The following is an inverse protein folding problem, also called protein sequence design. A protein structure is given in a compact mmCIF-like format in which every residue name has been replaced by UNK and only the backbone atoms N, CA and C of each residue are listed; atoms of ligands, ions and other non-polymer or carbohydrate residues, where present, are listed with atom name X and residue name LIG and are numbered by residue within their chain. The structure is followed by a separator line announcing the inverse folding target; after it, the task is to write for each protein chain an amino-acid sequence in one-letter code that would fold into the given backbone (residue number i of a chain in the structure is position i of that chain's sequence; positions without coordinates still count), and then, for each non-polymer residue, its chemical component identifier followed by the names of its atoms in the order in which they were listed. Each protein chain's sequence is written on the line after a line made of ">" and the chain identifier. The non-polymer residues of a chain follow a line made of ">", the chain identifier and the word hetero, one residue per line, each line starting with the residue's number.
data_IF_786549186316
#
_entry.id   IF_786549186316
#
_cell.length_a   1.000
_cell.length_b   1.000
_cell.length_c   1.000
_cell.angle_alpha   90.00
_cell.angle_beta   90.00
_cell.angle_gamma   90.00
#
_symmetry.space_group_name_H-M   'P 1'
#
loop_
_entity.id
_entity.type
_entity.pdbx_description
1 polymer ?
#
# COMPACT_ATOMS: atom_id res chain seq x y z
N UNK A 1 -12.17 4.34 -50.84
CA UNK A 1 -12.25 5.37 -49.38
C UNK A 1 -13.35 4.30 -47.90
N UNK A 2 -12.27 4.13 -47.53
CA UNK A 2 -12.73 3.24 -45.92
C UNK A 2 -13.81 3.47 -44.79
N UNK A 3 -14.64 2.72 -44.72
CA UNK A 3 -15.93 3.31 -44.21
C UNK A 3 -16.63 2.80 -43.24
N UNK A 4 -16.03 0.98 -42.75
CA UNK A 4 -16.81 0.16 -42.62
C UNK A 4 -16.09 -0.93 -41.80
N UNK A 5 -15.06 -0.52 -41.11
CA UNK A 5 -14.07 -0.77 -40.15
C UNK A 5 -13.90 -0.09 -38.63
N UNK A 6 -14.49 0.86 -38.71
CA UNK A 6 -14.31 1.44 -37.56
C UNK A 6 -14.67 1.66 -36.11
N UNK A 7 -16.52 1.03 -36.62
CA UNK A 7 -17.51 1.16 -35.96
C UNK A 7 -17.40 -0.13 -34.93
N UNK A 8 -17.07 -1.15 -35.33
CA UNK A 8 -17.08 -2.82 -34.64
C UNK A 8 -16.06 -2.85 -33.55
N UNK A 9 -14.76 -1.77 -33.87
CA UNK A 9 -13.80 -1.73 -32.71
C UNK A 9 -14.18 -0.90 -31.51
N UNK A 10 -14.80 0.45 -31.48
CA UNK A 10 -15.23 0.80 -30.81
C UNK A 10 -16.08 0.71 -30.00
N UNK A 11 -16.96 0.18 -30.11
CA UNK A 11 -17.95 -1.03 -29.14
C UNK A 11 -17.67 -1.86 -28.24
N UNK A 12 -16.47 -2.70 -28.95
CA UNK A 12 -15.58 -3.49 -28.08
C UNK A 12 -15.16 -2.81 -27.40
N UNK A 13 -14.38 -2.09 -27.50
CA UNK A 13 -13.63 -1.46 -26.76
C UNK A 13 -14.09 -0.85 -25.28
N UNK A 14 -15.20 -0.37 -25.56
CA UNK A 14 -16.48 0.20 -24.46
C UNK A 14 -17.02 -0.79 -23.75
N UNK A 15 -17.51 -2.10 -23.94
CA UNK A 15 -17.90 -3.58 -23.28
C UNK A 15 -16.50 -3.98 -23.08
N UNK A 16 -15.25 -4.39 -23.31
CA UNK A 16 -13.97 -4.68 -22.74
C UNK A 16 -13.76 -3.79 -21.17
N UNK A 17 -13.92 -2.48 -21.67
CA UNK A 17 -13.69 -1.31 -20.42
C UNK A 17 -14.69 -1.58 -18.69
N UNK A 18 -15.76 -1.96 -19.47
CA UNK A 18 -17.24 -2.07 -18.55
C UNK A 18 -16.57 -3.63 -17.55
N UNK A 19 -16.22 -4.53 -18.50
CA UNK A 19 -16.22 -6.21 -17.47
C UNK A 19 -15.21 -5.99 -17.02
N UNK A 20 -13.96 -4.94 -17.31
CA UNK A 20 -12.70 -5.06 -16.59
C UNK A 20 -13.05 -4.43 -15.32
N UNK A 21 -13.48 -2.82 -15.33
CA UNK A 21 -13.81 -2.12 -14.09
C UNK A 21 -15.08 -2.76 -13.27
N UNK A 22 -15.76 -3.34 -13.83
CA UNK A 22 -16.64 -4.58 -12.92
C UNK A 22 -16.07 -4.89 -11.72
N UNK A 23 -15.24 -6.04 -12.27
CA UNK A 23 -14.68 -7.18 -11.56
C UNK A 23 -13.36 -6.34 -10.33
N UNK A 24 -13.05 -5.49 -10.86
CA UNK A 24 -12.13 -4.08 -10.01
C UNK A 24 -13.10 -3.94 -8.69
N UNK A 25 -13.67 -4.08 -8.12
CA UNK A 25 -13.99 -3.52 -7.18
C UNK A 25 -13.59 -3.58 -6.09
N UNK A 26 -12.60 -3.05 -5.85
CA UNK A 26 -11.77 -3.66 -4.42
C UNK A 26 -12.37 -3.31 -3.30
N UNK A 27 -12.70 -4.24 -2.42
CA UNK A 27 -13.70 -3.73 -1.21
C UNK A 27 -13.12 -2.97 -0.52
N UNK A 28 -13.47 -1.92 0.38
CA UNK A 28 -12.48 -0.84 0.72
C UNK A 28 -12.86 -1.44 1.95
N UNK A 29 -11.51 -2.10 2.34
CA UNK A 29 -10.50 -2.73 3.61
C UNK A 29 -10.20 -0.72 4.37
N UNK A 30 -11.13 -0.39 5.81
CA UNK A 30 -10.36 0.35 7.03
C UNK A 30 -10.60 -0.51 8.17
N UNK A 31 -8.98 -0.48 8.60
CA UNK A 31 -8.80 -0.92 9.80
C UNK A 31 -7.73 -0.40 11.40
N UNK A 32 -8.67 -0.04 12.09
CA UNK A 32 -8.22 0.35 13.42
C UNK A 32 -6.94 -0.40 13.89
N UNK A 33 -6.07 0.24 13.83
CA UNK A 33 -4.28 -0.35 14.29
C UNK A 33 -4.21 0.44 15.68
N UNK A 34 -3.61 0.00 16.88
CA UNK A 34 -2.60 0.54 17.67
C UNK A 34 -1.78 1.35 17.02
N UNK A 35 -1.10 2.27 17.16
CA UNK A 35 0.46 2.50 16.59
C UNK A 35 1.11 1.83 17.39
N UNK A 36 1.19 1.75 18.32
CA UNK A 36 2.03 0.79 19.24
C UNK A 36 1.54 -0.58 19.80
N UNK A 37 2.46 -1.73 19.41
CA UNK A 37 1.96 -3.08 19.73
C UNK A 37 2.97 -3.59 20.53
N UNK A 38 2.31 -4.72 21.39
CA UNK A 38 3.26 -5.30 22.39
C UNK A 38 3.46 -6.96 21.44
N UNK A 39 5.04 -7.27 20.93
CA UNK A 39 4.96 -8.51 20.35
C UNK A 39 4.37 -9.14 21.85
N UNK A 40 3.98 -10.51 20.66
CA UNK A 40 3.17 -11.43 21.28
C UNK A 40 4.30 -12.47 22.44
N UNK A 41 5.54 -12.53 21.46
CA UNK A 41 6.45 -13.46 22.42
C UNK A 41 7.20 -13.11 22.97
N UNK A 42 7.94 -11.46 22.61
CA UNK A 42 8.85 -10.89 23.22
C UNK A 42 8.85 -9.89 23.96
N UNK A 43 7.46 -9.72 24.27
CA UNK A 43 6.76 -8.50 25.30
C UNK A 43 7.75 -6.79 24.90
N UNK A 44 7.97 -7.02 23.86
CA UNK A 44 8.62 -6.02 23.44
C UNK A 44 7.80 -4.84 22.69
N UNK A 45 7.69 -3.51 23.02
CA UNK A 45 6.79 -2.54 21.64
C UNK A 45 7.28 -2.38 20.93
N UNK A 46 6.44 -2.37 19.78
CA UNK A 46 6.77 -2.37 18.19
C UNK A 46 5.75 -1.42 17.46
N UNK A 47 6.00 -0.48 16.83
CA UNK A 47 5.74 0.74 15.94
C UNK A 47 4.97 -0.17 14.74
N UNK A 48 3.74 0.38 14.22
CA UNK A 48 2.76 -0.21 13.15
C UNK A 48 3.76 0.68 12.05
N UNK A 49 3.73 0.04 10.98
CA UNK A 49 4.56 0.62 9.53
C UNK A 49 3.51 1.27 8.53
N UNK A 50 3.98 1.84 7.28
CA UNK A 50 3.52 2.62 6.48
C UNK A 50 1.75 3.00 5.94
N UNK A 51 1.29 1.95 6.47
CA UNK A 51 -0.14 2.22 6.01
C UNK A 51 -1.01 2.69 7.02
N UNK A 52 -0.60 3.92 6.81
CA UNK A 52 -1.40 4.73 7.52
C UNK A 52 -1.87 5.94 7.35
N UNK A 53 -3.55 5.63 7.13
CA UNK A 53 -4.05 6.78 6.39
C UNK A 53 -4.31 8.25 7.61
N UNK A 54 -4.56 8.09 8.53
CA UNK A 54 -4.65 8.81 9.48
C UNK A 54 -4.66 8.62 11.11
N UNK A 55 -4.02 9.56 12.23
CA UNK A 55 -4.24 9.11 13.32
C UNK A 55 -5.53 9.48 14.00
N UNK A 56 -6.75 8.36 14.48
CA UNK A 56 -7.79 9.03 15.19
C UNK A 56 -7.43 10.24 16.51
N UNK A 57 -8.33 11.09 16.01
CA UNK A 57 -8.79 12.52 16.72
C UNK A 57 -7.70 13.41 16.36
N UNK A 58 -7.04 13.44 15.09
CA UNK A 58 -6.27 14.00 14.66
C UNK A 58 -6.88 14.82 13.21
N UNK A 59 -6.61 15.90 12.84
CA UNK A 59 -6.64 16.48 11.52
C UNK A 59 -5.72 16.04 10.56
N UNK A 60 -5.68 15.55 9.16
CA UNK A 60 -5.00 15.07 8.23
C UNK A 60 -3.39 16.08 8.52
N UNK A 61 -3.10 17.31 8.65
CA UNK A 61 -2.11 18.01 8.76
C UNK A 61 -1.33 17.11 9.97
N UNK A 62 -1.42 17.35 11.10
CA UNK A 62 -1.00 16.62 12.46
C UNK A 62 -1.01 15.30 11.78
N UNK A 63 -1.92 14.65 11.25
CA UNK A 63 -1.60 13.32 11.49
C UNK A 63 -0.01 13.08 10.24
N UNK A 64 -0.05 13.63 9.18
CA UNK A 64 0.84 13.45 8.30
C UNK A 64 2.55 14.37 9.25
N UNK A 65 2.26 15.21 9.58
CA UNK A 65 3.51 15.55 10.67
C UNK A 65 4.01 14.39 11.49
N UNK A 66 3.25 14.12 12.43
CA UNK A 66 3.33 12.81 13.19
C UNK A 66 4.00 11.77 12.45
N UNK A 67 3.19 11.17 11.02
CA UNK A 67 3.76 9.92 10.75
C UNK A 67 5.42 10.32 10.10
N UNK A 68 5.22 11.26 9.76
CA UNK A 68 6.87 11.33 9.27
C UNK A 68 8.05 11.79 10.11
N UNK A 69 7.35 12.36 11.64
CA UNK A 69 8.42 12.15 12.77
C UNK A 69 8.74 10.59 13.20
N UNK A 70 7.37 10.06 13.48
CA UNK A 70 7.82 8.44 13.54
C UNK A 70 8.39 7.88 12.42
N UNK A 71 8.68 7.66 11.33
CA UNK A 71 8.91 7.41 10.61
C UNK A 71 10.41 7.04 9.97
N UNK A 72 10.92 8.95 10.42
CA UNK A 72 12.16 9.36 10.55
C UNK A 72 13.07 8.72 11.37
N UNK A 73 12.07 8.22 12.77
CA UNK A 73 13.11 6.93 13.63
C UNK A 73 13.02 6.13 13.42
N UNK A 74 12.36 5.24 12.52
CA UNK A 74 12.27 3.85 12.03
C UNK A 74 13.11 3.45 10.95
N UNK A 75 13.38 4.86 10.07
CA UNK A 75 14.49 4.65 8.86
C UNK A 75 15.55 4.64 9.00
N UNK A 76 15.79 5.37 10.33
CA UNK A 76 17.28 5.52 10.49
C UNK A 76 18.19 4.48 10.04
N UNK A 77 19.84 4.88 10.06
CA UNK A 77 20.13 3.75 9.71
C UNK A 77 21.00 2.53 10.67
N UNK A 78 20.75 3.08 12.20
CA UNK A 78 21.52 2.45 13.10
C UNK A 78 19.88 1.02 13.43
N UNK A 79 19.03 1.53 13.14
CA UNK A 79 17.79 0.63 13.26
C UNK A 79 17.32 -0.31 11.65
N UNK A 80 18.45 0.15 10.86
CA UNK A 80 18.21 -0.72 9.56
C UNK A 80 19.02 -1.69 9.03
N UNK A 81 19.13 -2.71 8.34
CA UNK A 81 19.62 -3.68 7.80
C UNK A 81 19.81 -3.52 6.37
N UNK A 82 20.67 -3.43 5.63
CA UNK A 82 20.68 -3.68 4.08
C UNK A 82 21.13 -5.12 3.83
N UNK A 83 20.67 -5.69 2.99
CA UNK A 83 21.49 -7.13 2.45
C UNK A 83 21.35 -6.80 1.05
N UNK A 84 22.50 -7.39 0.73
CA UNK A 84 22.59 -8.14 -0.92
C UNK A 84 22.35 -9.46 -0.65
N UNK A 85 21.17 -9.98 -1.68
CA UNK A 85 20.86 -11.20 -1.72
C UNK A 85 22.20 -12.02 -3.02
N UNK A 86 22.76 -13.18 -2.69
CA UNK A 86 23.26 -14.16 -3.58
C UNK A 86 22.26 -15.36 -3.81
N UNK A 87 22.35 -15.78 -5.16
CA UNK A 87 21.58 -16.77 -5.36
C UNK A 87 22.53 -18.23 -4.68
N UNK A 88 21.53 -19.11 -4.36
CA UNK A 88 21.79 -20.25 -3.78
C UNK A 88 22.51 -21.44 -4.37
N UNK A 89 23.80 -21.21 -4.76
CA UNK A 89 24.53 -22.58 -5.18
C UNK A 89 24.94 -23.40 -4.18
N UNK A 90 24.12 -24.09 -3.99
CA UNK A 90 23.93 -25.23 -3.50
C UNK A 90 24.52 -26.27 -5.13
N UNK A 91 25.84 -27.03 -5.10
CA UNK A 91 25.84 -27.92 -6.03
C UNK A 91 25.40 -29.09 -6.06
#
# INVERSE_FOLDING_TARGET
>A
MDGVRLSADLDQVSDNNREYRAESVSEYFETGHPVVRVHPETGKRVLLGHFVKRFRGLGTTESATLFALLQARVTKLENTVRWTWTPDVHG
#
